data_IF_049784842691
#
_entry.id   IF_049784842691
#
_cell.length_a   1.000
_cell.length_b   1.000
_cell.length_c   1.000
_cell.angle_alpha   90.00
_cell.angle_beta   90.00
_cell.angle_gamma   90.00
#
_symmetry.space_group_name_H-M   'P 1'
#
loop_
_entity.id
_entity.type
_entity.pdbx_description
1 polymer ?
#
# COMPACT_ATOMS: atom_id res chain seq x y z
N UNK A 1 1.64 -5.65 4.38
CA UNK A 1 0.25 -5.75 5.23
C UNK A 1 -0.88 -6.66 5.06
N UNK A 2 -1.74 -6.65 4.02
CA UNK A 2 -2.35 -7.77 3.14
C UNK A 2 -1.97 -9.04 3.50
N UNK A 3 -0.38 -9.61 2.75
CA UNK A 3 0.03 -10.82 2.44
C UNK A 3 0.45 -10.66 3.82
N UNK A 4 0.99 -10.56 4.52
CA UNK A 4 1.34 -11.01 6.13
C UNK A 4 0.09 -11.01 6.65
N UNK A 5 -0.97 -10.83 7.08
CA UNK A 5 -2.01 -11.15 7.66
C UNK A 5 -2.55 -12.28 7.63
N UNK A 6 -2.42 -13.22 6.05
CA UNK A 6 -2.42 -14.19 5.54
C UNK A 6 -2.09 -15.50 7.03
N UNK A 7 -0.80 -14.86 6.82
CA UNK A 7 0.02 -15.92 7.72
C UNK A 7 -0.22 -15.67 9.29
N UNK A 8 -0.21 -14.56 10.07
CA UNK A 8 -0.38 -14.37 11.09
C UNK A 8 -1.63 -13.44 11.39
N UNK A 9 -1.83 -14.12 13.03
CA UNK A 9 -2.82 -12.94 13.70
C UNK A 9 -2.63 -11.10 14.42
N UNK A 10 -3.61 -10.74 14.07
CA UNK A 10 -4.00 -9.51 14.69
C UNK A 10 -3.64 -9.21 16.31
N UNK A 11 -4.15 -10.09 16.71
CA UNK A 11 -3.70 -10.39 18.29
C UNK A 11 -2.30 -10.56 18.52
N UNK A 12 -1.39 -11.01 17.63
CA UNK A 12 0.04 -11.10 18.16
C UNK A 12 0.80 -10.38 17.54
N UNK A 13 0.57 -10.02 16.23
CA UNK A 13 1.15 -8.67 15.44
C UNK A 13 0.23 -7.54 15.58
N UNK A 14 0.66 -6.54 16.26
CA UNK A 14 -1.01 -5.29 16.74
C UNK A 14 -0.26 -4.70 15.08
N UNK A 15 -1.55 -4.00 14.95
CA UNK A 15 -1.52 -3.64 12.64
C UNK A 15 -0.56 -2.11 12.85
N UNK A 16 -0.71 -1.30 13.51
CA UNK A 16 -0.28 -0.14 13.99
C UNK A 16 1.32 -0.36 13.80
N UNK A 17 2.09 -1.56 14.95
CA UNK A 17 3.76 -2.04 14.86
C UNK A 17 3.87 -2.12 13.49
N UNK A 18 2.87 -2.98 12.69
CA UNK A 18 3.46 -3.83 11.60
C UNK A 18 3.17 -2.57 10.33
N UNK A 19 2.34 -1.71 10.39
CA UNK A 19 2.46 -0.23 9.65
C UNK A 19 3.40 0.27 9.37
N UNK A 20 4.19 0.60 10.44
CA UNK A 20 5.27 1.35 10.81
C UNK A 20 6.52 0.47 9.92
N UNK A 21 6.50 -0.91 10.28
CA UNK A 21 7.85 -1.50 9.65
C UNK A 21 6.90 -2.15 8.31
N UNK A 22 6.22 -2.01 7.43
CA UNK A 22 5.91 -2.12 6.18
C UNK A 22 6.01 -0.98 5.52
N UNK A 23 6.19 0.16 6.20
CA UNK A 23 6.63 1.72 5.57
C UNK A 23 7.60 2.17 5.26
N UNK A 24 8.10 1.59 6.51
CA UNK A 24 10.04 1.42 6.28
C UNK A 24 10.61 0.83 5.58
N UNK A 25 10.03 -0.78 5.25
CA UNK A 25 10.48 -1.59 4.42
C UNK A 25 10.04 -1.04 2.93
N UNK A 26 8.75 -0.76 2.67
CA UNK A 26 8.20 -0.09 1.41
C UNK A 26 9.50 0.69 1.24
N UNK A 27 9.71 1.87 1.85
CA UNK A 27 10.61 3.17 1.30
C UNK A 27 11.66 2.83 0.92
N UNK A 28 12.22 1.63 1.82
CA UNK A 28 13.71 1.17 1.57
C UNK A 28 13.82 0.27 0.17
N UNK A 29 12.46 -0.60 -0.71
CA UNK A 29 12.28 -1.77 -1.59
C UNK A 29 12.18 -0.19 -2.96
N UNK A 30 11.28 0.50 -2.87
CA UNK A 30 11.18 1.52 -3.53
C UNK A 30 12.26 2.86 -3.68
N UNK A 31 13.40 2.95 -2.87
CA UNK A 31 14.66 3.48 -3.50
C UNK A 31 14.50 4.83 -2.68
N UNK A 32 13.70 5.52 -1.63
CA UNK A 32 13.31 6.10 -1.05
C UNK A 32 13.55 5.72 0.35
N UNK A 33 14.90 5.57 0.53
CA UNK A 33 15.26 4.99 2.25
C UNK A 33 14.29 6.54 3.14
N UNK A 34 14.01 6.13 4.29
CA UNK A 34 13.98 7.03 5.51
C UNK A 34 14.61 6.54 6.72
N UNK A 35 14.91 7.74 7.58
CA UNK A 35 15.61 7.55 8.98
C UNK A 35 14.75 6.54 10.17
N UNK A 36 15.37 5.81 10.55
CA UNK A 36 14.45 4.68 11.17
C UNK A 36 13.92 5.71 12.64
N UNK A 37 14.95 6.78 13.15
CA UNK A 37 13.68 7.80 14.06
C UNK A 37 12.50 8.48 13.55
N UNK A 38 13.13 9.18 12.02
CA UNK A 38 11.99 9.42 11.61
C UNK A 38 10.51 8.70 11.22
N UNK A 39 10.65 7.51 11.08
CA UNK A 39 9.21 6.89 10.69
C UNK A 39 8.73 6.64 12.09
N UNK A 40 9.62 6.06 13.12
CA UNK A 40 9.25 6.30 14.81
C UNK A 40 8.10 7.20 15.00
N UNK A 41 9.23 8.75 14.98
CA UNK A 41 8.43 9.93 15.02
C UNK A 41 6.94 10.18 14.53
N UNK A 42 6.80 9.79 13.20
CA UNK A 42 5.91 10.15 12.57
C UNK A 42 4.60 8.80 12.97
N UNK A 43 5.09 7.56 13.35
CA UNK A 43 4.10 6.63 13.85
C UNK A 43 3.78 6.97 15.06
N UNK A 44 4.44 7.55 15.89
CA UNK A 44 4.14 8.60 17.14
C UNK A 44 3.40 9.70 17.24
N UNK A 45 3.44 10.63 16.22
CA UNK A 45 2.76 11.80 15.86
C UNK A 45 0.81 11.19 15.45
N UNK A 46 1.07 10.06 14.51
CA UNK A 46 -0.17 9.62 14.32
C UNK A 46 -0.85 9.18 14.77
N UNK A 47 -0.28 8.18 15.86
CA UNK A 47 -1.02 7.62 16.92
C UNK A 47 -1.01 8.59 18.37
N UNK A 48 -0.66 9.30 18.85
CA UNK A 48 -0.67 10.71 19.79
C UNK A 48 -0.07 11.84 18.99
N UNK A 49 -1.56 12.54 18.45
CA UNK A 49 -1.09 13.62 18.09
C UNK A 49 -0.52 15.19 18.85
N UNK A 50 0.37 14.78 19.81
CA UNK A 50 0.97 15.82 20.61
C UNK A 50 2.06 15.05 21.27
N UNK A 51 2.41 13.91 20.73
CA UNK A 51 4.25 13.41 20.96
C UNK A 51 4.49 13.83 20.58
N UNK A 52 5.29 14.46 20.03
CA UNK A 52 6.29 15.49 18.92
C UNK A 52 7.98 15.15 19.60
N UNK A 53 8.30 15.08 20.56
CA UNK A 53 9.22 15.16 21.50
C UNK A 53 10.17 13.38 21.86
N UNK A 54 11.18 12.87 20.73
CA UNK A 54 11.69 11.52 20.77
C UNK A 54 12.71 11.84 21.63
N UNK A 55 13.00 11.81 22.72
CA UNK A 55 14.63 11.47 23.65
C UNK A 55 15.24 10.63 23.31
N UNK A 56 16.33 10.39 22.28
CA UNK A 56 16.92 8.74 21.41
C UNK A 56 17.39 8.23 22.66
N UNK A 57 17.91 8.44 23.54
CA UNK A 57 18.65 8.41 24.92
C UNK A 57 17.15 7.36 25.75
N UNK A 58 16.13 7.68 25.75
CA UNK A 58 15.00 7.31 26.31
C UNK A 58 14.74 5.57 26.24
N UNK A 59 14.85 4.97 27.24
CA UNK A 59 14.21 3.54 27.23
C UNK A 59 12.91 3.19 26.00
N UNK A 60 11.74 3.94 26.32
CA UNK A 60 10.88 3.61 25.39
C UNK A 60 11.42 4.02 23.91
N UNK A 61 11.95 5.28 23.11
CA UNK A 61 12.79 4.89 21.70
C UNK A 61 13.54 3.55 21.60
N UNK A 62 14.57 3.70 22.30
CA UNK A 62 15.03 2.26 22.31
C UNK A 62 14.30 0.71 22.37
N UNK A 63 13.41 0.48 23.34
CA UNK A 63 12.45 -0.29 23.14
C UNK A 63 11.61 -0.24 21.55
N UNK A 64 11.15 1.11 21.16
CA UNK A 64 10.60 1.21 19.73
C UNK A 64 11.34 0.71 18.48
N UNK A 65 12.63 1.33 18.69
CA UNK A 65 13.82 0.69 17.56
C UNK A 65 13.89 -0.49 17.17
N UNK A 66 14.61 -1.06 18.29
CA UNK A 66 14.57 -2.71 18.40
C UNK A 66 13.15 -3.49 18.13
N UNK A 67 11.92 -3.05 18.27
CA UNK A 67 10.54 -3.79 17.71
C UNK A 67 10.33 -3.24 16.95
N UNK A 68 10.57 -2.26 16.11
CA UNK A 68 10.55 -1.89 14.44
C UNK A 68 11.31 -2.74 13.58
N UNK A 69 13.07 -2.92 14.28
CA UNK A 69 13.82 -3.81 13.16
C UNK A 69 13.33 -5.42 13.60
N UNK A 70 12.91 -5.63 14.65
CA UNK A 70 12.32 -7.06 14.76
C UNK A 70 10.92 -7.08 13.75
N UNK A 71 9.81 -6.21 13.61
CA UNK A 71 8.72 -6.31 12.85
C UNK A 71 9.13 -6.33 11.55
N UNK A 72 10.10 -5.66 11.12
CA UNK A 72 10.66 -5.64 9.56
C UNK A 72 11.44 -6.97 9.37
N UNK A 73 12.15 -7.40 10.30
CA UNK A 73 12.63 -9.15 9.75
C UNK A 73 11.34 -10.00 9.68
N UNK A 74 10.53 -9.95 10.95
CA UNK A 74 9.79 -10.39 10.37
C UNK A 74 8.63 -10.53 9.29
N UNK A 75 8.43 -9.00 8.85
CA UNK A 75 7.98 -9.01 7.47
C UNK A 75 8.87 -9.86 6.65
N UNK A 76 9.45 -9.51 6.57
CA UNK A 76 10.71 -9.82 5.45
C UNK A 76 10.90 -11.26 5.41
N UNK A 77 10.92 -12.23 6.26
CA UNK A 77 10.49 -13.69 6.50
C UNK A 77 9.99 -14.28 5.58
N UNK A 78 8.54 -13.74 6.74
CA UNK A 78 6.94 -13.61 6.26
C UNK A 78 7.03 -13.81 4.54
N UNK A 79 7.09 -12.63 3.91
CA UNK A 79 6.62 -12.84 2.86
C UNK A 79 8.24 -13.63 1.33
N UNK A 80 8.78 -13.72 2.11
CA UNK A 80 9.88 -15.05 1.91
C UNK A 80 10.99 -13.74 0.97
N UNK A 81 10.81 -12.76 1.10
CA UNK A 81 11.98 -11.79 0.53
C UNK A 81 11.13 -11.49 -1.17
N UNK A 82 10.04 -11.80 -1.42
CA UNK A 82 8.94 -11.47 -2.39
C UNK A 82 8.40 -9.89 -1.81
N UNK A 83 9.13 -8.88 -2.28
CA UNK A 83 8.95 -7.47 -1.68
C UNK A 83 8.65 -7.01 -2.98
N UNK A 84 8.75 -7.19 -4.45
CA UNK A 84 8.71 -6.72 -6.14
C UNK A 84 7.37 -6.99 -5.93
N UNK A 85 6.21 -5.59 -5.93
CA UNK A 85 4.79 -5.76 -5.79
C UNK A 85 4.41 -5.13 -7.08
N UNK A 86 3.39 -5.30 -8.16
CA UNK A 86 3.49 -5.61 -9.55
C UNK A 86 1.81 -4.48 -8.57
N UNK A 87 1.57 -3.42 -8.86
CA UNK A 87 -0.02 -2.88 -8.20
C UNK A 87 -1.02 -2.44 -9.81
N UNK A 88 -2.25 -2.50 -9.81
CA UNK A 88 -3.04 -2.31 -10.58
C UNK A 88 -3.15 -0.94 -11.01
N UNK A 89 -2.14 0.37 -10.52
CA UNK A 89 -2.10 1.50 -11.08
C UNK A 89 -1.51 1.51 -12.61
N UNK A 90 -0.83 0.60 -12.56
CA UNK A 90 0.12 0.44 -13.76
C UNK A 90 -0.73 0.53 -15.05
N UNK A 91 -1.43 -0.71 -14.63
CA UNK A 91 -2.44 -1.06 -15.63
C UNK A 91 -3.37 -0.38 -15.92
N UNK A 92 -4.07 0.52 -14.72
CA UNK A 92 -5.00 1.69 -15.19
C UNK A 92 -4.70 2.60 -16.15
N UNK A 93 -3.68 3.22 -15.80
CA UNK A 93 -2.81 4.12 -16.53
C UNK A 93 -2.68 4.13 -17.99
N UNK A 94 -1.92 2.78 -18.04
CA UNK A 94 -1.68 2.22 -19.55
C UNK A 94 -3.51 1.91 -20.80
N UNK A 95 -4.30 1.20 -19.54
CA UNK A 95 -5.29 0.61 -20.44
C UNK A 95 -6.37 2.38 -20.75
N UNK A 96 -6.10 3.05 -20.16
CA UNK A 96 -6.84 4.90 -20.02
C UNK A 96 -6.01 5.10 -21.28
N UNK A 97 -4.68 5.74 -21.29
CA UNK A 97 -4.19 5.41 -22.45
C UNK A 97 -4.71 5.28 -23.47
N UNK A 98 -4.52 3.70 -23.93
CA UNK A 98 -4.90 3.11 -24.71
C UNK A 98 -6.74 3.23 -25.27
N UNK A 99 -7.02 3.48 -24.72
CA UNK A 99 -8.63 3.39 -24.21
C UNK A 99 -9.19 5.01 -24.99
N UNK A 100 -8.23 6.03 -24.70
CA UNK A 100 -8.31 7.39 -25.14
C UNK A 100 -9.27 8.26 -24.05
N UNK A 101 -9.22 7.08 -22.69
CA UNK A 101 -9.85 7.96 -21.50
C UNK A 101 -9.61 9.50 -21.56
N UNK A 102 -10.89 9.95 -20.80
CA UNK A 102 -10.51 11.33 -20.25
C UNK A 102 -9.64 11.48 -19.08
N UNK A 103 -9.39 12.38 -18.66
CA UNK A 103 -8.16 13.05 -17.39
C UNK A 103 -9.17 12.39 -16.69
N UNK A 104 -10.66 12.96 -16.41
CA UNK A 104 -11.34 12.53 -15.26
C UNK A 104 -11.46 11.27 -14.90
N UNK A 105 -11.83 10.72 -15.90
CA UNK A 105 -12.20 9.08 -16.11
C UNK A 105 -11.05 8.01 -15.01
N UNK A 106 -9.99 8.59 -15.63
CA UNK A 106 -8.57 8.35 -15.35
C UNK A 106 -8.05 8.33 -14.25
N UNK A 107 -8.43 10.07 -13.11
CA UNK A 107 -8.06 9.92 -12.31
C UNK A 107 -9.11 9.59 -11.42
N UNK A 108 -10.37 8.81 -11.52
CA UNK A 108 -11.19 8.20 -10.99
C UNK A 108 -11.02 6.42 -10.59
N UNK A 109 -10.40 6.19 -11.31
CA UNK A 109 -9.64 4.85 -11.74
C UNK A 109 -8.62 4.52 -11.27
N UNK A 110 -7.66 5.35 -11.22
CA UNK A 110 -6.43 5.26 -10.61
C UNK A 110 -7.05 5.39 -8.69
N UNK A 111 -8.01 6.46 -8.36
CA UNK A 111 -8.82 7.00 -7.23
C UNK A 111 -9.54 5.32 -6.26
N UNK A 112 -9.76 4.69 -7.49
CA UNK A 112 -10.79 3.38 -7.39
C UNK A 112 -9.49 2.13 -6.79
N UNK A 113 -8.53 2.82 -7.53
CA UNK A 113 -7.47 1.77 -7.52
C UNK A 113 -6.44 1.48 -6.11
N UNK A 114 -6.70 2.39 -5.57
CA UNK A 114 -6.33 2.83 -4.19
C UNK A 114 -6.83 2.57 -3.42
N UNK A 115 -8.52 2.79 -3.50
CA UNK A 115 -9.22 2.78 -2.11
C UNK A 115 -9.43 0.82 -2.73
N UNK A 116 -9.48 -0.14 -3.61
CA UNK A 116 -9.16 -1.27 -3.76
C UNK A 116 -8.20 -2.15 -2.89
N UNK A 117 -6.89 -1.44 -2.66
CA UNK A 117 -6.20 -1.49 -1.74
C UNK A 117 -6.49 -1.20 -0.46
N UNK A 118 -7.14 -0.36 0.18
CA UNK A 118 -7.28 -0.07 1.28
C UNK A 118 -8.50 -0.69 2.12
N UNK A 119 -9.70 -0.83 1.43
CA UNK A 119 -10.92 -1.71 1.51
C UNK A 119 -11.13 -2.44 1.27
N UNK A 120 -10.26 -3.50 0.26
CA UNK A 120 -10.61 -4.57 0.11
C UNK A 120 -9.47 -5.63 0.45
N UNK A 121 -9.69 -7.02 -0.10
CA UNK A 121 -8.52 -7.86 0.11
C UNK A 121 -8.62 -8.53 -1.82
N UNK A 122 -8.79 -7.68 -2.84
CA UNK A 122 -8.49 -7.92 -3.89
C UNK A 122 -7.26 -8.27 -4.34
N UNK A 123 -6.07 -7.30 -3.68
CA UNK A 123 -5.21 -8.03 -3.65
C UNK A 123 -4.04 -8.75 -3.66
N UNK A 124 -5.00 -9.84 -2.60
CA UNK A 124 -4.78 -11.49 -2.50
C UNK A 124 -5.42 -12.04 -3.06
N UNK A 125 -6.41 -11.94 -3.61
CA UNK A 125 -7.36 -12.50 -4.48
C UNK A 125 -7.13 -12.68 -5.89
N UNK A 126 -6.94 -11.76 -6.68
CA UNK A 126 -7.15 -11.56 -8.13
C UNK A 126 -5.53 -10.55 -8.47
N UNK A 127 -4.94 -11.10 -9.48
CA UNK A 127 -4.39 -10.17 -10.73
C UNK A 127 -4.59 -8.69 -10.76
N UNK A 128 -3.04 -8.53 -10.42
CA UNK A 128 -3.75 -6.47 -10.62
C UNK A 128 -3.84 -6.38 -11.69
N UNK A 129 -3.71 -6.75 -12.88
CA UNK A 129 -4.58 -6.66 -14.23
C UNK A 129 -6.43 -6.82 -14.02
N UNK A 130 -6.78 -8.12 -13.06
CA UNK A 130 -8.07 -7.85 -13.36
C UNK A 130 -8.54 -6.96 -12.18
N UNK A 131 -7.92 -6.04 -11.32
CA UNK A 131 -8.55 -5.53 -10.21
C UNK A 131 -8.39 -3.88 -11.45
N UNK A 132 -7.30 -3.65 -11.64
CA UNK A 132 -6.94 -2.76 -12.58
C UNK A 132 -8.57 -2.88 -13.81
N UNK A 133 -8.86 -3.52 -14.51
CA UNK A 133 -9.72 -3.81 -14.97
C UNK A 133 -11.48 -4.08 -14.51
N UNK A 134 -11.40 -3.92 -13.07
CA UNK A 134 -12.48 -3.69 -12.04
C UNK A 134 -12.46 -1.78 -11.80
N UNK A 135 -11.00 -1.85 -11.58
CA UNK A 135 -11.18 -0.49 -11.36
C UNK A 135 -11.87 0.86 -12.22
N UNK A 136 -11.34 0.42 -13.79
CA UNK A 136 -11.78 1.08 -14.68
C UNK A 136 -13.09 0.80 -15.02
N UNK A 137 -13.90 -0.74 -14.94
CA UNK A 137 -15.42 -0.74 -15.21
C UNK A 137 -16.42 0.13 -14.18
N UNK A 138 -15.87 0.06 -13.04
CA UNK A 138 -16.50 0.93 -11.65
C UNK A 138 -16.54 2.45 -12.33
N UNK A 139 -15.48 2.86 -12.59
CA UNK A 139 -15.16 4.58 -12.74
C UNK A 139 -16.41 5.05 -14.21
N UNK A 140 -16.29 4.12 -14.92
CA UNK A 140 -16.64 4.38 -16.17
C UNK A 140 -18.42 4.46 -15.92
N UNK A 141 -18.92 3.44 -15.15
CA UNK A 141 -20.18 3.13 -14.91
C UNK A 141 -20.92 4.44 -13.72
N UNK A 142 -19.83 4.89 -13.55
CA UNK A 142 -20.07 6.31 -12.43
C UNK A 142 -19.72 7.39 -13.53
N UNK A 143 -19.70 7.12 -14.19
CA UNK A 143 -19.19 8.76 -15.09
C UNK A 143 -20.50 8.45 -16.34
N UNK A 144 -20.95 7.25 -16.44
CA UNK A 144 -21.77 6.91 -17.39
C UNK A 144 -21.13 7.27 -19.15
N UNK A 145 -20.09 6.87 -18.57
CA UNK A 145 -19.07 6.49 -20.07
C UNK A 145 -18.46 4.68 -20.46
N UNK A 146 -18.43 4.88 -21.75
CA UNK A 146 -18.91 3.53 -21.98
C UNK A 146 -17.51 3.42 -23.43
N UNK A 147 -16.87 2.36 -22.84
CA UNK A 147 -15.62 2.24 -24.01
C UNK A 147 -16.22 1.42 -25.28
N UNK A 148 -16.07 1.78 -26.56
CA UNK A 148 -16.64 1.55 -27.78
C UNK A 148 -15.54 -0.06 -28.16
N UNK A 149 -16.33 -0.77 -28.87
CA UNK A 149 -16.15 -2.15 -28.80
C UNK A 149 -14.56 -2.37 -30.27
N UNK A 150 -13.63 -2.38 -29.74
CA UNK A 150 -12.51 -2.86 -30.80
C UNK A 150 -12.99 -2.90 -32.16
N UNK A 151 -12.55 -2.41 -32.75
CA UNK A 151 -12.61 -2.94 -34.47
C UNK A 151 -11.22 -3.33 -35.08
N UNK A 152 -10.72 -3.94 -33.92
CA UNK A 152 -9.50 -4.76 -34.38
C UNK A 152 -9.85 -6.26 -34.44
N UNK A 153 -10.18 -7.14 -35.58
CA UNK A 153 -10.60 -8.50 -35.97
C UNK A 153 -9.34 -9.20 -35.13
#
# INVERSE_FOLDING_TARGET
MHRFYVFHSFTKFPWHQMAAAALFLAAKVEEQPRKLEYVIRVANMCKNGRDTNIDVNSERYISQSQDLVFNENVLLQTLGFDVAIDHPHTHVVRCCHLVRASKDLAQTSYFMASNSLHLTTMCIQYKPTVVACFCILVACKWSNWEIPLSYEK
#
